data_IF_392190199366
#
_entry.id   IF_392190199366
#
_cell.length_a   1.000
_cell.length_b   1.000
_cell.length_c   1.000
_cell.angle_alpha   90.00
_cell.angle_beta   90.00
_cell.angle_gamma   90.00
#
_symmetry.space_group_name_H-M   'P 1'
#
loop_
_entity.id
_entity.type
_entity.pdbx_description
1 polymer ?
#
# COMPACT_ATOMS: atom_id res chain seq x y z
N UNK A 1 2.55 4.41 -18.65
CA UNK A 1 3.40 3.91 -17.99
C UNK A 1 3.77 2.76 -18.10
N UNK A 2 5.13 2.56 -17.88
CA UNK A 2 5.67 0.96 -17.56
C UNK A 2 6.30 0.88 -15.80
N UNK A 3 5.90 -0.52 -15.30
CA UNK A 3 6.48 -0.79 -13.99
C UNK A 3 7.35 -1.73 -14.66
N UNK A 4 7.78 -1.83 -13.01
CA UNK A 4 8.92 -2.95 -12.86
C UNK A 4 8.47 -3.55 -11.14
N UNK A 5 9.35 -4.26 -11.04
CA UNK A 5 9.83 -5.20 -9.99
C UNK A 5 10.89 -5.13 -9.42
N UNK A 6 11.96 -4.95 -10.20
CA UNK A 6 13.15 -5.63 -9.68
C UNK A 6 13.55 -4.11 -8.47
N UNK A 7 14.76 -3.55 -9.01
CA UNK A 7 15.14 -3.06 -7.82
C UNK A 7 14.58 -1.69 -6.94
N UNK A 8 14.35 -1.76 -5.83
CA UNK A 8 13.04 -0.39 -5.60
C UNK A 8 13.83 0.90 -5.57
N UNK A 9 12.86 1.34 -5.55
CA UNK A 9 12.98 2.94 -6.10
C UNK A 9 11.43 3.44 -6.47
N UNK A 10 11.42 4.44 -5.91
CA UNK A 10 10.53 5.73 -5.66
C UNK A 10 10.56 6.55 -6.86
N UNK A 11 9.53 6.79 -7.79
CA UNK A 11 9.57 7.30 -8.88
C UNK A 11 8.81 8.80 -8.84
N UNK A 12 9.13 9.65 -8.75
CA UNK A 12 8.61 11.02 -8.69
C UNK A 12 8.57 11.64 -10.20
N UNK A 13 8.65 10.79 -10.87
CA UNK A 13 7.84 11.23 -12.35
C UNK A 13 7.80 9.83 -12.82
N UNK A 14 6.37 9.70 -13.01
CA UNK A 14 6.21 8.48 -13.49
C UNK A 14 5.41 8.05 -14.95
N UNK A 15 6.29 9.21 -15.91
CA UNK A 15 6.52 9.03 -17.19
C UNK A 15 6.41 8.04 -17.88
N UNK A 16 7.92 7.88 -17.19
CA UNK A 16 8.84 6.64 -17.61
C UNK A 16 8.87 5.24 -16.98
N UNK A 17 8.38 5.70 -15.57
CA UNK A 17 8.42 3.82 -14.99
C UNK A 17 7.99 4.35 -13.81
N UNK A 18 6.97 3.42 -13.10
CA UNK A 18 6.77 3.16 -11.43
C UNK A 18 7.40 1.86 -11.10
N UNK A 19 7.45 1.67 -9.77
CA UNK A 19 7.96 0.83 -8.97
C UNK A 19 6.58 0.09 -8.38
N UNK A 20 6.25 -0.90 -8.58
CA UNK A 20 5.38 -1.68 -8.21
C UNK A 20 5.30 -1.69 -6.72
N UNK A 21 6.34 -2.28 -6.43
CA UNK A 21 6.46 -2.32 -4.15
C UNK A 21 6.07 -3.58 -4.00
N UNK A 22 4.90 -4.48 -4.69
CA UNK A 22 4.17 -5.41 -4.01
C UNK A 22 2.69 -5.04 -3.70
N UNK A 23 2.69 -3.65 -3.57
CA UNK A 23 1.62 -3.39 -3.59
C UNK A 23 0.78 -2.10 -4.42
N UNK A 24 -0.48 -1.98 -4.45
CA UNK A 24 -1.29 -0.79 -5.51
C UNK A 24 -0.88 0.64 -4.95
N UNK A 25 -1.05 0.04 -3.55
CA UNK A 25 -0.53 1.85 -2.42
C UNK A 25 0.81 2.50 -2.97
N UNK A 26 1.72 1.32 -3.22
CA UNK A 26 3.06 1.98 -3.03
C UNK A 26 2.96 3.12 -4.55
N UNK A 27 2.27 2.21 -6.15
CA UNK A 27 2.06 2.48 -7.16
C UNK A 27 1.36 4.16 -6.88
N UNK A 28 -0.09 4.30 -6.32
CA UNK A 28 -0.59 5.39 -5.58
C UNK A 28 0.49 6.51 -5.25
N UNK A 29 1.09 6.08 -4.53
CA UNK A 29 1.89 7.39 -3.63
C UNK A 29 2.37 7.93 -4.77
N UNK A 30 3.48 7.01 -5.57
CA UNK A 30 4.09 7.70 -6.63
C UNK A 30 3.40 8.53 -7.85
N UNK A 31 2.14 8.10 -7.94
CA UNK A 31 1.52 8.81 -8.56
C UNK A 31 1.01 10.16 -8.26
N UNK A 32 0.59 10.04 -6.84
CA UNK A 32 0.21 10.99 -6.05
C UNK A 32 1.21 11.99 -6.65
N UNK A 33 2.66 11.73 -5.99
CA UNK A 33 3.90 12.80 -5.74
C UNK A 33 4.05 13.43 -6.75
N UNK A 34 4.46 12.48 -8.24
CA UNK A 34 3.87 13.16 -9.28
C UNK A 34 2.67 14.07 -10.16
N UNK A 35 1.83 14.01 -9.24
CA UNK A 35 0.37 15.03 -9.43
C UNK A 35 0.90 16.12 -8.61
N UNK A 36 1.60 16.44 -7.47
CA UNK A 36 2.03 17.09 -7.27
C UNK A 36 1.11 17.35 -5.60
N UNK A 37 0.95 16.74 -4.93
CA UNK A 37 -0.42 17.11 -3.64
C UNK A 37 1.09 16.82 -2.69
N UNK A 38 0.29 18.00 -1.79
CA UNK A 38 1.45 18.29 -0.61
C UNK A 38 0.88 17.55 0.33
N UNK A 39 0.26 16.53 0.72
CA UNK A 39 -0.25 15.84 1.13
C UNK A 39 -1.11 14.76 0.93
N UNK A 40 -1.09 13.66 1.53
CA UNK A 40 -1.77 12.41 0.78
C UNK A 40 -2.12 11.28 2.28
N UNK A 41 -3.16 11.38 2.43
CA UNK A 41 -3.61 10.22 3.90
C UNK A 41 -4.33 8.87 3.12
N UNK A 42 -3.38 8.44 4.02
CA UNK A 42 -3.73 6.61 3.49
C UNK A 42 -5.16 6.38 5.00
N UNK A 43 -6.01 5.18 3.83
CA UNK A 43 -7.09 5.20 4.68
C UNK A 43 -7.49 4.15 4.23
N UNK A 44 -7.73 2.86 4.98
CA UNK A 44 -7.99 1.24 5.09
C UNK A 44 -6.56 0.47 4.19
N UNK A 45 -5.81 1.02 4.47
CA UNK A 45 -4.17 0.22 4.40
C UNK A 45 -3.73 -0.80 5.49
N UNK A 46 -4.71 -1.18 6.08
CA UNK A 46 -4.53 -2.57 7.32
C UNK A 46 -3.07 -3.09 7.62
N UNK A 47 -2.17 -3.37 6.20
CA UNK A 47 -1.09 -3.64 6.08
C UNK A 47 -0.54 -5.37 7.39
N UNK A 48 -1.93 -6.31 7.07
CA UNK A 48 -2.38 -6.85 7.98
C UNK A 48 -3.12 -8.36 7.37
N UNK A 49 -2.36 -9.38 7.31
CA UNK A 49 -3.22 -10.89 6.64
C UNK A 49 -3.27 -12.41 7.70
N UNK A 50 -4.62 -12.44 7.58
CA UNK A 50 -5.08 -13.72 8.59
C UNK A 50 -4.43 -15.03 7.67
N UNK A 51 -4.15 -14.92 6.58
CA UNK A 51 -3.58 -15.85 5.36
C UNK A 51 -2.38 -15.76 5.75
N UNK A 52 -1.31 -16.72 6.39
CA UNK A 52 0.04 -17.53 6.27
C UNK A 52 0.41 -18.20 5.09
N UNK A 53 1.79 -17.79 5.10
CA UNK A 53 2.67 -18.21 3.49
C UNK A 53 3.64 -17.31 3.38
N UNK A 54 4.80 -18.36 2.87
CA UNK A 54 5.97 -17.26 1.43
C UNK A 54 4.71 -16.08 0.86
N UNK A 55 5.35 -15.08 0.38
CA UNK A 55 4.99 -13.99 -0.29
C UNK A 55 5.14 -14.42 -1.47
N UNK A 56 4.00 -14.08 -2.02
CA UNK A 56 3.94 -14.41 -3.71
C UNK A 56 3.26 -15.97 -4.36
N UNK A 57 2.99 -16.67 -2.82
CA UNK A 57 2.56 -17.69 -3.48
C UNK A 57 0.93 -17.74 -3.24
N UNK A 58 0.74 -18.69 -4.40
CA UNK A 58 -0.87 -18.76 -4.68
C UNK A 58 -1.63 -19.62 -4.29
N UNK A 59 -2.67 -19.10 -3.27
CA UNK A 59 -3.52 -19.69 -2.91
C UNK A 59 -4.73 -19.97 -3.20
N UNK A 60 -5.43 -20.66 -2.75
CA UNK A 60 -7.64 -20.89 -2.67
C UNK A 60 -7.97 -20.51 -1.56
N UNK A 61 -9.05 -19.50 -1.95
CA UNK A 61 -10.09 -19.28 -0.80
C UNK A 61 -10.68 -20.19 -0.47
N UNK A 62 -10.55 -20.83 0.65
CA UNK A 62 -11.91 -21.77 1.35
C UNK A 62 -12.89 -21.56 1.85
N UNK A 63 -13.22 -20.06 1.76
CA UNK A 63 -14.41 -19.91 1.96
C UNK A 63 -14.22 -18.07 2.35
N UNK A 64 -15.21 -17.44 3.15
CA UNK A 64 -15.05 -15.93 3.43
C UNK A 64 -13.69 -14.95 3.49
N UNK A 65 -13.32 -14.17 2.51
CA UNK A 65 -12.65 -13.25 2.73
C UNK A 65 -12.44 -12.46 3.99
N UNK A 66 -11.62 -13.50 5.23
CA UNK A 66 -11.18 -12.48 6.20
C UNK A 66 -10.01 -10.76 6.01
N UNK A 67 -9.84 -11.05 5.27
CA UNK A 67 -8.67 -9.79 4.67
C UNK A 67 -9.55 -8.57 4.19
N UNK A 68 -10.61 -8.42 3.43
CA UNK A 68 -11.43 -7.70 2.81
C UNK A 68 -12.48 -6.84 3.22
N UNK A 69 -13.11 -5.55 3.50
CA UNK A 69 -14.22 -4.97 4.07
C UNK A 69 -15.76 -5.85 4.00
N UNK A 70 -15.44 -6.68 2.49
CA UNK A 70 -16.48 -7.65 1.97
C UNK A 70 -15.88 -9.29 1.98
N UNK A 71 -16.95 -10.17 3.35
CA UNK A 71 -16.52 -11.48 3.08
C UNK A 71 -16.98 -12.17 2.01
N UNK A 72 -17.08 -11.63 0.72
CA UNK A 72 -17.59 -11.98 -0.39
C UNK A 72 -16.43 -11.72 -1.65
N UNK A 73 -15.31 -10.56 -0.96
CA UNK A 73 -14.38 -10.21 -2.21
C UNK A 73 -13.66 -11.28 -2.47
N UNK A 74 -13.25 -12.39 -2.38
CA UNK A 74 -12.50 -13.45 -2.71
C UNK A 74 -13.71 -14.57 -2.34
N UNK A 75 -14.60 -14.89 -3.09
CA UNK A 75 -15.20 -16.16 -2.32
C UNK A 75 -14.66 -17.34 -2.74
N UNK A 76 -14.75 -18.83 -1.89
CA UNK A 76 -14.33 -20.11 -2.01
C UNK A 76 -14.05 -20.37 -3.39
N UNK A 77 -13.04 -20.80 -3.93
CA UNK A 77 -12.06 -21.11 -4.64
C UNK A 77 -11.81 -20.28 -5.68
N UNK A 78 -11.94 -18.48 -5.25
CA UNK A 78 -10.68 -18.02 -5.69
C UNK A 78 -9.52 -18.11 -5.46
N UNK A 79 -8.51 -17.69 -6.57
CA UNK A 79 -7.28 -18.23 -6.30
C UNK A 79 -6.23 -16.68 -6.08
N UNK A 80 -5.39 -16.24 -5.23
CA UNK A 80 -4.95 -14.77 -5.12
C UNK A 80 -3.38 -15.23 -4.55
N UNK A 81 -2.33 -14.23 -4.78
CA UNK A 81 -1.55 -14.20 -4.27
C UNK A 81 -0.98 -13.83 -3.03
N UNK A 82 -0.10 -14.29 -1.65
CA UNK A 82 0.20 -14.14 -0.57
C UNK A 82 0.67 -12.82 -0.68
N UNK A 83 0.71 -11.45 0.50
CA UNK A 83 1.66 -10.49 -0.05
C UNK A 83 2.60 -10.70 0.12
N UNK A 84 3.43 -9.49 -0.31
CA UNK A 84 5.21 -9.19 0.24
C UNK A 84 4.97 -7.88 1.20
N UNK A 85 4.53 -8.25 2.20
CA UNK A 85 4.43 -6.95 3.27
C UNK A 85 5.83 -6.37 3.40
N UNK A 86 7.02 -7.42 3.46
CA UNK A 86 8.13 -6.68 3.66
C UNK A 86 8.01 -5.72 2.80
N UNK A 87 8.36 -6.46 1.03
CA UNK A 87 8.68 -5.56 0.26
C UNK A 87 7.45 -4.08 0.45
N UNK A 88 6.76 -4.50 0.56
CA UNK A 88 5.80 -3.26 0.85
C UNK A 88 6.35 -1.87 2.01
N UNK A 89 6.65 -2.77 3.10
CA UNK A 89 7.57 -1.17 3.48
C UNK A 89 8.69 -0.72 2.96
N UNK A 90 9.48 -1.54 1.97
CA UNK A 90 10.44 -1.10 1.49
C UNK A 90 9.94 0.38 1.18
N UNK A 91 9.23 -0.10 0.26
CA UNK A 91 7.94 0.92 -0.56
C UNK A 91 7.45 2.20 0.16
N UNK A 92 7.00 1.73 1.23
CA UNK A 92 6.77 3.20 2.33
C UNK A 92 7.54 3.89 2.93
N UNK A 93 8.37 3.19 3.61
CA UNK A 93 9.55 3.83 3.72
C UNK A 93 10.45 5.03 2.99
N UNK A 94 10.46 4.62 1.18
CA UNK A 94 10.72 5.40 0.76
C UNK A 94 10.01 6.32 0.20
N UNK A 95 9.27 6.08 0.08
CA UNK A 95 7.60 7.25 -0.33
C UNK A 95 7.74 7.63 1.03
N UNK A 96 7.94 7.82 2.19
CA UNK A 96 7.80 9.12 3.06
C UNK A 96 8.85 9.62 2.91
N UNK A 97 9.96 9.22 2.77
CA UNK A 97 11.55 9.84 2.60
C UNK A 97 11.52 10.76 1.47
N UNK A 98 10.46 10.62 0.38
CA UNK A 98 10.62 11.23 -0.87
C UNK A 98 9.53 12.60 -0.41
N UNK A 99 8.48 12.26 -0.09
CA UNK A 99 7.78 13.52 0.69
C UNK A 99 7.99 14.12 1.29
N UNK A 100 9.32 13.80 2.32
CA UNK A 100 9.92 14.64 3.93
C UNK A 100 10.22 15.56 3.19
N UNK A 101 11.56 14.92 2.33
CA UNK A 101 12.41 15.77 1.48
C UNK A 101 12.15 16.34 0.21
N UNK A 102 10.72 16.55 -0.01
CA UNK A 102 10.03 17.80 -1.02
C UNK A 102 9.30 18.56 -0.05
N UNK A 103 9.56 18.38 1.07
CA UNK A 103 8.62 19.58 1.85
C UNK A 103 6.98 18.95 2.23
N UNK A 104 6.44 17.53 1.28
CA UNK A 104 5.24 17.12 1.56
C UNK A 104 5.05 16.05 2.51
N UNK A 105 3.86 15.67 2.78
CA UNK A 105 3.53 14.68 3.89
C UNK A 105 3.14 13.63 3.21
N UNK A 106 2.72 12.21 4.08
CA UNK A 106 1.95 10.86 3.77
C UNK A 106 1.29 10.94 5.49
N UNK A 107 0.18 10.64 5.33
CA UNK A 107 -0.39 10.73 6.71
C UNK A 107 -1.08 9.26 6.83
N UNK A 108 -1.30 8.26 7.88
CA UNK A 108 -1.83 7.14 8.20
C UNK A 108 -2.79 6.82 8.88
N UNK A 109 -4.42 7.48 8.63
CA UNK A 109 -5.50 7.51 9.28
C UNK A 109 -6.47 5.97 9.41
N UNK A 110 -5.71 4.65 9.05
CA UNK A 110 -6.23 4.09 8.84
C UNK A 110 -6.85 3.50 10.09
N UNK A 111 -7.81 2.53 10.58
CA UNK A 111 -8.58 2.48 11.88
C UNK A 111 -7.99 1.23 12.16
N UNK A 112 -7.31 1.10 13.29
CA UNK A 112 -6.96 -0.50 13.41
C UNK A 112 -5.64 -1.07 12.52
N UNK A 113 -5.13 -0.27 11.36
CA UNK A 113 -4.00 -0.79 10.85
C UNK A 113 -2.66 -0.93 11.43
N UNK A 114 -2.46 -2.12 10.69
CA UNK A 114 -0.61 -2.35 11.66
C UNK A 114 0.65 -1.39 10.80
N UNK A 115 0.22 -0.98 9.94
CA UNK A 115 1.23 0.19 9.46
C UNK A 115 2.12 1.05 9.96
N UNK A 116 2.97 0.69 10.67
CA UNK A 116 4.07 1.50 11.39
C UNK A 116 5.08 2.26 10.67
N UNK A 117 4.96 3.34 9.64
CA UNK A 117 5.56 4.15 8.74
C UNK A 117 5.46 4.88 8.48
N UNK A 118 3.97 5.20 8.15
CA UNK A 118 3.35 6.85 8.63
C UNK A 118 3.35 7.60 9.77
N UNK A 119 3.78 8.89 9.79
CA UNK A 119 2.53 9.68 10.68
C UNK A 119 1.16 9.35 10.88
N UNK A 120 0.47 9.16 12.12
CA UNK A 120 -1.07 8.82 12.29
C UNK A 120 -1.55 10.11 12.39
N UNK A 121 -2.51 9.68 11.88
CA UNK A 121 -3.95 10.60 12.14
C UNK A 121 -4.98 9.78 12.48
N UNK A 122 -6.18 10.91 13.46
CA UNK A 122 -7.35 10.31 13.33
C UNK A 122 -8.31 10.65 12.19
N UNK A 123 -8.92 9.42 11.45
CA UNK A 123 -10.12 9.65 10.99
C UNK A 123 -10.72 10.59 10.73
N UNK A 124 -11.03 10.36 12.48
CA UNK A 124 -12.56 11.17 12.84
C UNK A 124 -12.57 12.75 12.89
N UNK A 125 -11.14 13.28 13.12
CA UNK A 125 -10.61 14.39 13.21
C UNK A 125 -10.71 15.47 11.67
N UNK A 126 -10.03 14.72 10.64
CA UNK A 126 -9.61 15.19 9.51
C UNK A 126 -10.81 15.57 8.24
N UNK A 127 -11.90 15.10 8.57
CA UNK A 127 -12.94 15.78 7.36
C UNK A 127 -14.29 16.72 8.87
N UNK A 128 -13.89 17.30 9.58
CA UNK A 128 -14.75 17.75 9.96
C UNK A 128 -14.84 19.36 9.79
#
# INVERSE_FOLDING_TARGET
>A
IYTTYTTPKFATDVRNRVWEGATVTNVCLQLAYHMGFSEVILIGVDHSFATKGKPNTTVESQGDDPNHFSAAYFGKGFRWQLPDLETSEIGYRMARRAYENAGRRVLDATIGGKLDIFEKADYLTLFR
#
